data_IF_484008165763
#
_entry.id   IF_484008165763
#
_cell.length_a   1.000
_cell.length_b   1.000
_cell.length_c   1.000
_cell.angle_alpha   90.00
_cell.angle_beta   90.00
_cell.angle_gamma   90.00
#
_symmetry.space_group_name_H-M   'P 1'
#
loop_
_entity.id
_entity.type
_entity.pdbx_description
1 polymer ?
#
# COMPACT_ATOMS: atom_id res chain seq x y z
N UNK A 1 11.42 -1.54 13.03
CA UNK A 1 11.17 -2.80 11.86
C UNK A 1 9.97 -2.12 11.78
N UNK A 2 9.66 -1.84 10.51
CA UNK A 2 8.56 -1.79 9.61
C UNK A 2 8.14 -2.60 8.30
N UNK A 3 7.41 -3.27 8.93
CA UNK A 3 7.31 -4.35 7.70
C UNK A 3 6.38 -3.54 6.32
N UNK A 4 7.93 -3.71 5.35
CA UNK A 4 7.28 -3.56 4.21
C UNK A 4 7.13 -4.32 3.65
N UNK A 5 5.80 -4.82 3.15
CA UNK A 5 5.41 -6.13 2.33
C UNK A 5 6.36 -6.44 1.31
N UNK A 6 7.34 -6.86 1.97
CA UNK A 6 8.46 -7.65 -0.07
C UNK A 6 7.82 -9.10 0.56
N UNK A 7 6.88 -9.13 -0.44
CA UNK A 7 6.56 -10.64 -0.73
C UNK A 7 7.71 -11.56 -1.24
N UNK A 8 7.95 -12.76 -0.74
CA UNK A 8 9.18 -13.28 -1.38
C UNK A 8 8.52 -13.89 -2.85
N UNK A 9 9.54 -14.03 -3.64
CA UNK A 9 9.24 -15.08 -4.78
C UNK A 9 9.71 -16.27 -4.48
N UNK A 10 9.06 -17.49 -4.97
CA UNK A 10 9.95 -18.66 -4.80
C UNK A 10 9.26 -19.16 -6.42
N UNK A 11 9.95 -19.87 -7.66
CA UNK A 11 10.21 -20.60 -8.34
C UNK A 11 11.51 -21.57 -8.60
N UNK A 12 12.41 -21.60 -7.49
CA UNK A 12 13.79 -20.67 -7.49
C UNK A 12 13.57 -19.32 -7.92
N UNK A 13 12.20 -18.81 -8.66
CA UNK A 13 12.50 -17.03 -9.03
C UNK A 13 10.31 -17.36 -8.41
N UNK A 14 9.98 -16.75 -8.03
CA UNK A 14 8.45 -16.35 -7.69
C UNK A 14 8.30 -15.24 -8.63
N UNK A 15 7.19 -15.01 -9.09
CA UNK A 15 7.26 -13.47 -9.25
C UNK A 15 6.37 -13.07 -8.08
N UNK A 16 7.21 -12.35 -7.42
CA UNK A 16 6.85 -11.73 -6.39
C UNK A 16 5.36 -11.25 -7.33
N UNK A 17 3.66 -11.37 -6.37
CA UNK A 17 3.02 -10.64 -6.10
C UNK A 17 2.99 -9.31 -5.91
N UNK A 18 4.07 -8.23 -6.50
CA UNK A 18 4.15 -6.90 -6.45
C UNK A 18 2.98 -6.54 -7.06
N UNK A 19 2.26 -5.82 -5.96
CA UNK A 19 1.28 -4.68 -6.41
C UNK A 19 2.00 -4.20 -7.23
N UNK A 20 2.03 -4.19 -8.41
CA UNK A 20 2.49 -3.22 -9.63
C UNK A 20 1.27 -2.41 -9.90
N UNK A 21 1.25 -1.15 -9.89
CA UNK A 21 0.59 -0.22 -10.04
C UNK A 21 -0.69 0.00 -10.92
N UNK A 22 -0.50 -0.86 -12.01
CA UNK A 22 -1.24 -1.57 -12.98
C UNK A 22 -2.19 -2.53 -12.80
N UNK A 23 -1.80 -3.36 -11.33
CA UNK A 23 -2.91 -4.12 -10.89
C UNK A 23 -4.23 -3.31 -10.51
N UNK A 24 -3.86 -2.28 -9.64
CA UNK A 24 -4.87 -0.73 -9.28
C UNK A 24 -5.65 -0.44 -10.38
N UNK A 25 -5.05 -0.19 -11.68
CA UNK A 25 -5.83 0.35 -12.87
C UNK A 25 -7.17 -1.04 -13.43
N UNK A 26 -7.30 -1.54 -12.38
CA UNK A 26 -8.75 -2.28 -11.98
C UNK A 26 -9.65 -2.78 -10.94
N UNK A 27 -8.96 -1.77 -10.04
CA UNK A 27 -9.91 -1.52 -9.54
C UNK A 27 -10.72 -0.55 -9.44
N UNK A 28 -11.84 -1.07 -8.27
CA UNK A 28 -12.79 1.08 -8.32
C UNK A 28 -12.41 1.74 -8.33
N UNK A 29 -12.47 3.08 -9.09
CA UNK A 29 -12.08 3.88 -9.05
C UNK A 29 -12.55 4.80 -7.84
N UNK A 30 -13.69 5.26 -7.67
CA UNK A 30 -14.08 5.67 -6.22
C UNK A 30 -14.33 5.27 -4.95
N UNK A 31 -13.20 4.26 -4.68
CA UNK A 31 -12.70 3.81 -3.43
C UNK A 31 -11.84 4.74 -2.68
N UNK A 32 -12.66 4.84 -1.13
CA UNK A 32 -11.84 5.74 -0.73
C UNK A 32 -10.47 5.07 -0.07
N UNK A 33 -9.42 5.83 -0.43
CA UNK A 33 -7.57 5.24 -0.01
C UNK A 33 -6.70 6.38 0.69
N UNK A 34 -6.08 6.34 1.86
CA UNK A 34 -5.37 6.56 2.35
C UNK A 34 -3.86 7.30 1.88
N UNK A 35 -3.56 8.72 1.00
CA UNK A 35 -2.77 9.30 0.57
C UNK A 35 -2.43 10.47 1.56
N UNK A 36 -0.96 10.06 1.66
CA UNK A 36 0.01 11.16 1.80
C UNK A 36 0.53 12.45 1.09
N UNK A 37 1.03 13.56 1.47
CA UNK A 37 2.11 13.97 0.51
C UNK A 37 3.35 14.31 1.40
N UNK A 38 4.18 13.78 0.82
CA UNK A 38 5.66 13.58 1.14
C UNK A 38 6.36 14.93 1.45
N UNK A 39 5.80 15.80 0.45
CA UNK A 39 6.29 17.37 0.49
C UNK A 39 5.53 18.15 1.73
N UNK A 40 4.78 17.86 2.48
CA UNK A 40 4.12 18.40 3.28
C UNK A 40 4.23 17.93 4.68
N UNK A 41 5.71 18.88 5.19
CA UNK A 41 6.23 18.20 6.65
C UNK A 41 5.27 18.80 7.62
N UNK A 42 4.20 18.65 8.10
CA UNK A 42 3.54 18.98 9.02
C UNK A 42 4.48 18.39 10.62
N UNK A 43 4.70 19.06 11.67
CA UNK A 43 5.40 18.66 12.63
C UNK A 43 5.15 17.11 12.99
N UNK A 44 6.22 16.13 13.39
CA UNK A 44 6.41 15.00 13.58
C UNK A 44 5.47 14.24 12.77
N UNK A 45 4.94 14.45 11.97
CA UNK A 45 3.40 13.56 11.26
C UNK A 45 3.11 13.96 9.85
N UNK A 46 3.39 13.28 8.91
CA UNK A 46 2.51 13.22 7.26
C UNK A 46 1.35 14.14 7.37
N UNK A 47 0.65 14.18 6.82
CA UNK A 47 -0.59 14.60 6.89
C UNK A 47 -1.38 13.24 5.85
N UNK A 48 -2.06 12.87 6.73
CA UNK A 48 -3.04 11.31 5.88
C UNK A 48 -3.81 12.03 5.08
N UNK A 49 -4.41 11.82 4.39
CA UNK A 49 -5.76 12.53 3.92
C UNK A 49 -6.30 11.04 3.08
N UNK A 50 -7.74 11.31 3.12
CA UNK A 50 -8.72 9.83 2.64
C UNK A 50 -9.01 10.98 1.11
N UNK A 51 -8.92 10.22 0.34
CA UNK A 51 -9.04 10.60 -1.04
C UNK A 51 -9.87 9.17 -2.34
N UNK A 52 -10.24 9.63 -3.02
CA UNK A 52 -10.59 8.35 -4.19
C UNK A 52 -9.22 7.84 -4.62
N UNK A 53 -9.47 6.50 -5.00
CA UNK A 53 -8.19 5.58 -5.58
C UNK A 53 -8.48 6.36 -6.95
N UNK A 54 -9.05 7.05 -8.17
CA UNK A 54 -8.74 7.41 -9.13
C UNK A 54 -7.48 8.92 -9.00
N UNK A 55 -7.88 9.56 -7.77
CA UNK A 55 -6.97 10.82 -7.80
C UNK A 55 -5.40 9.85 -7.56
N UNK A 56 -5.59 9.30 -6.68
CA UNK A 56 -3.85 8.75 -6.57
C UNK A 56 -3.32 7.86 -8.36
N UNK A 57 -4.42 7.14 -8.99
CA UNK A 57 -4.23 6.78 -10.16
C UNK A 57 -3.70 7.48 -11.61
N UNK A 58 -4.61 8.53 -11.18
CA UNK A 58 -4.53 10.17 -12.49
C UNK A 58 -3.28 10.64 -12.38
N UNK A 59 -2.33 10.69 -10.84
CA UNK A 59 -1.67 11.32 -10.08
C UNK A 59 -0.49 10.70 -10.92
N UNK A 60 -0.52 9.65 -10.28
CA UNK A 60 1.04 8.82 -10.69
C UNK A 60 1.22 8.41 -12.23
N UNK A 61 -0.03 8.27 -12.90
CA UNK A 61 0.24 8.18 -14.74
C UNK A 61 0.60 9.42 -15.14
N UNK A 62 0.33 10.69 -14.90
CA UNK A 62 1.02 11.84 -14.88
C UNK A 62 2.49 11.71 -14.64
N UNK A 63 2.57 11.52 -13.35
CA UNK A 63 3.76 11.46 -12.98
C UNK A 63 4.77 10.92 -13.57
N UNK A 64 4.81 9.59 -13.73
CA UNK A 64 5.44 8.70 -14.96
C UNK A 64 5.32 8.79 -16.11
N UNK A 65 4.78 9.75 -16.93
CA UNK A 65 4.44 10.48 -17.66
C UNK A 65 5.47 11.39 -18.69
N UNK A 66 5.61 11.95 -17.22
CA UNK A 66 6.53 13.47 -16.91
C UNK A 66 7.77 13.18 -16.72
N UNK A 67 7.92 11.98 -16.95
CA UNK A 67 9.67 11.19 -16.36
C UNK A 67 10.19 11.53 -15.27
N UNK A 68 8.87 11.38 -13.81
CA UNK A 68 9.22 11.12 -12.66
C UNK A 68 9.94 12.85 -12.33
N UNK A 69 9.27 13.98 -12.52
CA UNK A 69 9.64 15.53 -12.39
C UNK A 69 10.25 15.73 -10.82
N UNK A 70 11.05 16.39 -10.51
CA UNK A 70 10.90 16.77 -8.98
C UNK A 70 9.87 17.71 -8.18
N UNK A 71 9.27 18.97 -9.11
CA UNK A 71 8.67 19.41 -8.49
C UNK A 71 7.40 19.59 -8.75
N UNK A 72 6.59 18.29 -8.78
CA UNK A 72 5.61 18.36 -8.77
C UNK A 72 5.02 17.16 -7.56
N UNK A 73 3.87 17.46 -6.79
CA UNK A 73 3.74 16.68 -5.81
C UNK A 73 4.07 15.71 -5.51
N UNK A 74 4.27 14.85 -4.27
CA UNK A 74 4.92 13.84 -3.88
C UNK A 74 3.62 13.26 -3.38
N UNK A 75 2.68 12.51 -3.99
CA UNK A 75 1.98 11.38 -3.33
C UNK A 75 2.32 10.66 -3.21
N UNK A 76 2.17 9.90 -1.85
CA UNK A 76 1.95 8.23 -1.24
C UNK A 76 1.13 7.67 -0.89
N UNK A 77 0.35 6.39 -0.91
CA UNK A 77 -0.87 5.78 -0.40
C UNK A 77 -0.23 4.75 0.29
N UNK A 78 -0.40 5.09 1.32
CA UNK A 78 0.37 4.90 3.22
C UNK A 78 -0.51 4.27 3.75
N UNK A 79 -0.32 2.78 4.77
CA UNK A 79 -1.29 2.25 5.79
C UNK A 79 -2.94 1.63 4.84
N UNK A 80 -2.65 1.32 3.58
CA UNK A 80 -4.20 0.60 3.15
C UNK A 80 -4.39 -0.49 3.70
N UNK A 81 -5.51 -0.66 4.74
CA UNK A 81 -6.06 -2.25 4.66
C UNK A 81 -6.41 -2.94 3.10
N UNK A 82 -5.81 -3.06 1.90
CA UNK A 82 -5.68 -3.75 1.17
C UNK A 82 -6.53 -4.93 1.05
N UNK A 83 -5.97 -6.26 2.30
CA UNK A 83 -6.66 -6.92 1.98
C UNK A 83 -7.95 -7.39 2.93
N UNK A 84 -8.20 -6.01 4.04
CA UNK A 84 -9.53 -5.42 4.32
C UNK A 84 -10.45 -5.26 3.50
N UNK A 85 -10.32 -4.83 2.70
CA UNK A 85 -10.85 -3.80 2.08
C UNK A 85 -11.37 -4.55 0.95
N UNK A 86 -10.43 -6.07 -0.32
CA UNK A 86 -10.65 -6.49 -1.08
C UNK A 86 -10.35 -8.19 -0.17
N UNK A 87 -11.12 -8.65 0.74
CA UNK A 87 -11.05 -10.01 1.03
C UNK A 87 -10.62 -11.16 -0.28
N UNK A 88 -11.19 -10.95 -1.44
CA UNK A 88 -11.35 -12.08 -1.87
C UNK A 88 -10.08 -12.01 -3.02
N UNK A 89 -8.82 -11.04 -3.11
CA UNK A 89 -8.00 -11.32 -3.66
C UNK A 89 -7.00 -12.27 -3.17
N UNK A 90 -7.03 -12.57 -1.60
CA UNK A 90 -5.63 -13.25 -0.98
C UNK A 90 -4.47 -12.77 -1.42
N UNK A 91 -4.33 -11.99 -1.47
CA UNK A 91 -2.78 -11.15 -1.75
C UNK A 91 -1.66 -11.41 -0.73
N UNK A 92 -2.12 -11.34 0.36
CA UNK A 92 -0.90 -11.52 1.86
C UNK A 92 -1.29 -13.08 1.75
N UNK A 93 -0.14 -13.48 2.13
CA UNK A 93 -0.08 -15.15 3.00
C UNK A 93 0.91 -15.06 4.36
N UNK A 94 0.52 -14.93 4.93
CA UNK A 94 1.71 -15.41 6.60
C UNK A 94 3.09 -16.30 6.52
N UNK A 95 4.04 -15.92 6.41
CA UNK A 95 4.73 -16.77 6.14
C UNK A 95 5.00 -18.21 7.47
N UNK A 96 5.07 -19.02 7.25
CA UNK A 96 5.09 -19.87 8.23
C UNK A 96 5.75 -19.74 9.42
N UNK A 97 6.99 -19.33 9.76
CA UNK A 97 7.86 -18.83 10.83
C UNK A 97 7.10 -17.69 11.43
N UNK A 98 5.89 -16.94 11.21
CA UNK A 98 5.14 -16.02 11.56
C UNK A 98 3.64 -16.50 11.92
N UNK A 99 3.23 -17.85 11.57
CA UNK A 99 2.11 -18.26 11.78
C UNK A 99 0.94 -18.18 12.93
N UNK A 100 2.42 -18.32 13.79
CA UNK A 100 1.94 -18.85 15.39
C UNK A 100 2.30 -17.45 16.18
N UNK A 101 1.58 -16.15 15.65
CA UNK A 101 1.84 -14.74 16.32
C UNK A 101 0.08 -14.50 16.99
N UNK A 102 -0.28 -14.15 17.94
CA UNK A 102 -1.06 -13.70 18.85
C UNK A 102 -2.07 -12.65 17.99
N UNK A 103 -1.35 -11.39 17.23
CA UNK A 103 -2.14 -10.94 16.24
C UNK A 103 -2.72 -11.74 14.90
N UNK A 104 -2.19 -12.50 14.32
CA UNK A 104 -2.95 -13.35 13.35
C UNK A 104 -4.11 -13.90 13.97
N UNK A 105 -4.23 -14.25 15.32
CA UNK A 105 -5.44 -14.98 15.79
C UNK A 105 -6.08 -14.00 16.64
N UNK A 106 -5.79 -12.45 17.00
CA UNK A 106 -6.69 -11.62 17.09
C UNK A 106 -7.45 -11.13 16.31
N UNK A 107 -6.81 -11.11 14.64
CA UNK A 107 -8.07 -10.34 13.45
C UNK A 107 -8.49 -11.69 12.86
N UNK A 108 -8.05 -12.67 13.30
CA UNK A 108 -8.90 -13.75 12.53
C UNK A 108 -10.72 -14.42 13.62
N UNK A 109 -10.17 -13.87 15.09
CA UNK A 109 -10.95 -14.71 15.51
C UNK A 109 -11.95 -13.44 16.49
N UNK A 110 -11.60 -12.83 16.87
CA UNK A 110 -12.06 -10.99 17.48
C UNK A 110 -12.24 -10.36 16.71
N UNK A 111 -11.35 -9.72 15.71
CA UNK A 111 -11.58 -8.50 15.02
C UNK A 111 -11.62 -8.99 13.51
N UNK A 112 -12.66 -8.84 13.01
CA UNK A 112 -12.53 -8.90 11.45
C UNK A 112 -12.96 -7.97 10.54
N UNK A 113 -13.03 -6.78 11.69
CA UNK A 113 -13.93 -5.60 10.65
C UNK A 113 -12.27 -4.66 10.30
N UNK A 114 -10.79 -5.42 10.94
CA UNK A 114 -9.41 -4.65 10.75
C UNK A 114 -8.65 -5.75 10.35
N UNK A 115 -7.25 -4.71 9.62
CA UNK A 115 -6.42 -5.88 9.90
C UNK A 115 -4.97 -5.02 9.89
N UNK A 116 -3.68 -6.10 10.06
CA UNK A 116 -2.78 -4.90 10.09
C UNK A 116 -1.46 -5.45 8.63
N UNK A 117 -2.55 -5.38 7.50
CA UNK A 117 -1.77 -5.80 6.30
C UNK A 117 -1.87 -4.83 5.40
N UNK A 118 -0.87 -4.00 5.72
CA UNK A 118 -1.03 -2.48 4.92
C UNK A 118 -0.35 -2.39 3.58
N UNK A 119 -0.52 -2.10 2.58
CA UNK A 119 -0.34 -1.21 1.31
C UNK A 119 0.46 0.01 1.26
N UNK A 120 1.61 -0.29 0.87
CA UNK A 120 2.75 0.88 0.66
C UNK A 120 2.56 1.52 -1.11
N UNK A 121 2.56 2.75 -1.37
CA UNK A 121 2.96 2.77 -2.97
C UNK A 121 3.30 4.37 -3.00
N UNK A 122 3.97 4.55 -3.58
CA UNK A 122 4.57 5.81 -4.08
C UNK A 122 6.12 5.79 -4.96
N UNK A 123 5.87 7.00 -5.60
CA UNK A 123 7.46 7.37 -6.39
C UNK A 123 8.74 6.46 -5.54
N UNK A 124 10.19 6.38 -5.81
CA UNK A 124 10.71 6.04 -5.68
C UNK A 124 11.95 7.04 -4.43
N UNK A 125 12.57 7.07 -3.51
CA UNK A 125 13.32 7.72 -2.77
C UNK A 125 12.54 8.67 -1.95
N UNK A 126 10.93 8.73 -1.55
CA UNK A 126 10.15 9.32 -0.78
C UNK A 126 10.16 8.08 0.38
N UNK A 127 10.82 7.35 0.82
CA UNK A 127 10.14 6.64 2.25
C UNK A 127 11.12 6.60 3.18
N UNK A 128 11.82 8.01 3.11
CA UNK A 128 12.71 8.29 4.21
C UNK A 128 12.12 9.62 4.92
N UNK A 129 10.88 9.94 4.91
CA UNK A 129 10.51 11.12 5.90
C UNK A 129 9.02 10.61 6.40
#
# INVERSE_FOLDING_TARGET
>A
QQLIVLIRSRSHEAIPKVFVFEFFLYRPREIDVPITNCHDKYYNSQKKETRKLKHFIDYWTEYKNKGYPENMSCLYLKDWHFTRDFPSDDVYQIPHVFASDWLNEYYSQSCKQDDYRFVYMGPSGTWHL
#
